data_IF_403920331820
#
_entry.id   IF_403920331820
#
_cell.length_a   1.000
_cell.length_b   1.000
_cell.length_c   1.000
_cell.angle_alpha   90.00
_cell.angle_beta   90.00
_cell.angle_gamma   90.00
#
_symmetry.space_group_name_H-M   'P 1'
#
loop_
_entity.id
_entity.type
_entity.pdbx_description
1 polymer ?
#
# COMPACT_ATOMS: atom_id res chain seq x y z
N UNK A 1 -64.22 24.36 -12.42
CA UNK A 1 -62.67 25.65 -12.17
C UNK A 1 -61.61 24.51 -11.26
N UNK A 2 -60.26 24.29 -12.29
CA UNK A 2 -59.19 24.06 -11.57
C UNK A 2 -58.24 24.97 -11.91
N UNK A 3 -57.42 25.73 -10.69
CA UNK A 3 -56.17 26.46 -11.18
C UNK A 3 -54.89 25.33 -11.68
N UNK A 4 -54.13 25.37 -12.71
CA UNK A 4 -52.90 25.63 -12.79
C UNK A 4 -52.18 25.99 -11.86
N UNK A 5 -51.63 24.79 -10.80
CA UNK A 5 -50.40 25.05 -10.05
C UNK A 5 -48.96 25.92 -10.77
N UNK A 6 -48.70 26.63 -10.58
CA UNK A 6 -47.56 27.34 -10.89
C UNK A 6 -46.26 26.75 -10.20
N UNK A 7 -45.78 26.02 -11.23
CA UNK A 7 -44.08 25.91 -10.75
C UNK A 7 -43.46 26.50 -10.34
N UNK A 8 -43.52 26.53 -9.20
CA UNK A 8 -41.73 27.48 -8.20
C UNK A 8 -40.94 26.66 -9.03
N UNK A 9 -40.32 26.74 -10.08
CA UNK A 9 -38.99 26.95 -10.38
C UNK A 9 -37.88 26.68 -8.76
N UNK A 10 -37.42 25.36 -8.49
CA UNK A 10 -36.40 25.45 -7.62
C UNK A 10 -35.30 26.14 -8.25
N UNK A 11 -34.95 26.98 -8.12
CA UNK A 11 -33.43 28.17 -7.66
C UNK A 11 -32.54 27.32 -6.64
N UNK A 12 -32.52 25.81 -6.65
CA UNK A 12 -31.63 25.33 -6.06
C UNK A 12 -30.14 25.18 -6.50
N UNK A 13 -29.55 25.90 -6.56
CA UNK A 13 -28.16 25.59 -6.18
C UNK A 13 -27.22 24.81 -6.95
N UNK A 14 -26.65 25.86 -7.92
CA UNK A 14 -25.53 25.84 -8.78
C UNK A 14 -24.19 26.28 -7.73
N UNK A 15 -24.62 25.97 -6.23
CA UNK A 15 -23.66 26.16 -5.46
C UNK A 15 -22.48 24.65 -6.21
N UNK A 16 -21.57 25.58 -7.19
CA UNK A 16 -20.37 24.78 -7.56
C UNK A 16 -19.58 24.46 -6.47
N UNK A 17 -19.11 23.47 -6.21
CA UNK A 17 -18.68 23.25 -4.94
C UNK A 17 -16.81 23.41 -5.15
N UNK A 18 -17.01 25.05 -4.53
CA UNK A 18 -15.26 25.90 -5.00
C UNK A 18 -14.65 24.80 -4.11
N UNK A 19 -13.60 23.78 -4.84
CA UNK A 19 -11.87 23.38 -4.74
C UNK A 19 -11.41 24.11 -4.07
N UNK A 20 -11.08 23.95 -2.85
CA UNK A 20 -10.08 24.73 -1.86
C UNK A 20 -8.59 25.24 -2.65
N UNK A 21 -8.44 23.92 -3.83
CA UNK A 21 -7.27 24.10 -4.49
C UNK A 21 -7.77 24.52 -5.98
N UNK A 22 -8.78 25.46 -6.11
CA UNK A 22 -8.86 26.10 -7.15
C UNK A 22 -8.11 26.99 -7.59
N UNK A 23 -7.31 27.42 -9.15
CA UNK A 23 -6.63 28.12 -9.35
C UNK A 23 -5.15 27.77 -8.91
N UNK A 24 -4.46 26.91 -8.25
CA UNK A 24 -3.36 26.68 -7.56
C UNK A 24 -2.30 26.53 -8.71
N UNK A 25 -1.28 27.12 -9.12
CA UNK A 25 -0.38 27.84 -9.79
C UNK A 25 1.10 26.60 -8.99
N UNK A 26 1.63 25.55 -10.38
CA UNK A 26 2.35 25.04 -9.93
C UNK A 26 3.94 25.36 -9.47
N UNK A 27 4.14 26.89 -10.26
CA UNK A 27 5.15 27.59 -9.80
C UNK A 27 5.42 27.94 -8.24
N UNK A 28 4.24 28.40 -8.14
CA UNK A 28 3.64 29.17 -6.61
C UNK A 28 4.39 28.13 -5.99
N UNK A 29 3.55 26.98 -5.64
CA UNK A 29 3.06 25.65 -5.12
C UNK A 29 4.99 25.24 -4.39
N UNK A 30 5.61 25.38 -5.73
CA UNK A 30 7.18 24.48 -4.94
C UNK A 30 7.78 25.96 -4.51
N UNK A 31 7.32 27.39 -5.50
CA UNK A 31 8.26 28.23 -4.28
C UNK A 31 7.84 28.62 -2.57
N UNK A 32 6.38 28.09 -2.35
CA UNK A 32 5.71 27.65 -0.94
C UNK A 32 6.54 26.75 -0.33
N UNK A 33 6.54 25.58 -1.15
CA UNK A 33 7.30 24.43 -0.79
C UNK A 33 8.76 25.30 0.44
N UNK A 34 9.83 25.89 0.09
CA UNK A 34 10.51 26.76 0.59
C UNK A 34 10.31 26.79 2.29
N UNK A 35 9.13 27.12 2.70
CA UNK A 35 8.87 26.39 4.08
C UNK A 35 9.50 25.46 4.96
N UNK A 36 9.96 24.30 4.08
CA UNK A 36 10.65 23.14 4.44
C UNK A 36 11.83 23.42 5.51
N UNK A 37 12.28 24.14 5.02
CA UNK A 37 13.75 24.95 5.13
C UNK A 37 13.75 25.50 6.66
N UNK A 38 12.66 25.95 6.82
CA UNK A 38 12.78 26.95 8.42
C UNK A 38 13.40 26.25 9.54
N UNK A 39 14.21 27.08 9.99
CA UNK A 39 14.82 25.93 10.96
C UNK A 39 13.46 26.09 12.35
N UNK A 40 12.79 26.35 12.53
CA UNK A 40 11.31 26.32 13.66
C UNK A 40 10.16 25.77 12.36
N UNK A 41 10.19 24.56 12.48
CA UNK A 41 8.85 24.00 11.49
C UNK A 41 7.45 24.56 11.85
N UNK A 42 6.55 24.71 11.37
CA UNK A 42 5.77 24.72 11.52
C UNK A 42 5.15 23.74 11.14
N UNK A 43 4.49 22.45 11.39
CA UNK A 43 3.84 21.50 11.22
C UNK A 43 2.51 21.24 10.35
N UNK A 44 1.56 22.28 10.39
CA UNK A 44 0.32 22.72 10.06
C UNK A 44 0.34 23.36 8.73
N UNK A 45 1.37 24.32 9.01
CA UNK A 45 2.07 25.62 7.32
C UNK A 45 2.53 23.88 6.06
N UNK A 46 3.72 23.67 6.59
CA UNK A 46 4.03 22.50 6.37
C UNK A 46 2.97 21.26 5.40
N UNK A 47 2.17 20.88 6.26
CA UNK A 47 0.99 19.76 5.83
C UNK A 47 0.36 20.42 4.46
N UNK A 48 -0.62 21.66 4.82
CA UNK A 48 -0.66 22.44 4.08
C UNK A 48 -0.12 22.46 2.63
N UNK A 49 1.17 22.57 2.47
CA UNK A 49 2.08 22.95 1.52
C UNK A 49 2.25 21.51 0.77
N UNK A 50 2.66 20.22 1.26
CA UNK A 50 2.15 19.16 0.91
C UNK A 50 1.24 18.73 0.57
N UNK A 51 0.31 18.89 0.83
CA UNK A 51 -1.55 18.87 0.60
C UNK A 51 -1.46 19.20 -1.07
N UNK A 52 -0.94 20.08 -1.09
CA UNK A 52 -1.02 21.32 -2.57
C UNK A 52 -0.49 20.57 -3.57
N UNK A 53 1.08 20.57 -2.87
CA UNK A 53 1.93 19.53 -3.72
C UNK A 53 1.80 18.39 -4.25
N UNK A 54 0.77 16.89 -3.59
CA UNK A 54 0.30 16.04 -3.87
C UNK A 54 -0.85 15.87 -4.63
N UNK A 55 -1.92 17.33 -4.37
CA UNK A 55 -3.02 18.05 -5.04
C UNK A 55 -2.14 17.79 -6.93
N UNK A 56 -1.55 18.36 -6.72
CA UNK A 56 -0.68 18.82 -8.42
C UNK A 56 -0.62 17.72 -8.80
N UNK A 57 0.64 16.72 -8.87
CA UNK A 57 0.75 15.52 -9.13
C UNK A 57 -0.96 14.42 -9.23
N UNK A 58 -1.63 14.72 -8.10
CA UNK A 58 -3.18 13.69 -8.75
C UNK A 58 -4.00 14.03 -9.62
N UNK A 59 -3.51 15.62 -9.95
CA UNK A 59 -4.34 16.69 -10.98
C UNK A 59 -3.22 15.67 -12.59
N UNK A 60 -2.37 15.23 -12.41
CA UNK A 60 -1.90 14.72 -13.45
C UNK A 60 -0.14 15.61 -14.10
N UNK A 61 -0.01 16.29 -13.10
CA UNK A 61 1.03 17.78 -13.23
C UNK A 61 1.82 16.90 -12.45
N UNK A 62 3.28 16.97 -13.58
CA UNK A 62 4.66 16.39 -13.39
C UNK A 62 5.28 17.36 -13.26
N UNK A 63 6.00 17.15 -12.35
CA UNK A 63 7.25 17.86 -11.96
C UNK A 63 8.95 17.19 -12.70
N UNK A 64 9.70 18.41 -13.06
CA UNK A 64 10.77 18.21 -13.86
C UNK A 64 11.91 17.89 -12.64
N UNK A 65 12.51 16.82 -13.27
CA UNK A 65 13.58 16.18 -12.59
C UNK A 65 14.74 17.08 -11.65
N UNK A 66 14.79 17.96 -11.69
CA UNK A 66 15.11 19.31 -10.80
C UNK A 66 14.22 20.02 -9.82
N UNK A 67 12.95 20.00 -9.94
CA UNK A 67 12.26 20.36 -9.14
C UNK A 67 11.31 19.03 -8.12
N UNK A 68 11.87 17.54 -8.98
CA UNK A 68 11.52 16.46 -8.28
C UNK A 68 12.20 16.37 -6.70
N UNK A 69 13.72 16.71 -6.92
CA UNK A 69 14.51 16.61 -6.26
C UNK A 69 14.79 17.74 -5.46
N UNK A 70 14.79 18.64 -5.72
CA UNK A 70 14.98 20.15 -4.98
C UNK A 70 13.09 19.70 -3.44
N UNK A 71 12.46 19.14 -4.35
CA UNK A 71 10.95 19.01 -3.43
C UNK A 71 11.44 17.74 -2.27
N UNK A 72 11.97 16.72 -3.01
CA UNK A 72 12.40 15.62 -2.18
C UNK A 72 13.28 16.18 -0.90
N UNK A 73 14.22 17.02 -0.94
CA UNK A 73 15.83 17.20 -0.27
C UNK A 73 14.43 18.24 1.29
N UNK A 74 13.93 18.87 0.91
CA UNK A 74 13.33 19.90 1.46
C UNK A 74 12.21 18.86 1.87
N UNK A 75 11.82 17.88 1.73
CA UNK A 75 10.59 17.48 2.50
C UNK A 75 11.85 15.86 3.26
N UNK A 76 12.61 15.40 2.96
CA UNK A 76 13.47 15.30 4.20
C UNK A 76 13.91 15.64 5.38
N UNK A 77 14.18 17.14 5.14
CA UNK A 77 14.33 17.97 6.47
C UNK A 77 13.47 17.70 7.73
N UNK A 78 12.08 17.59 7.12
CA UNK A 78 10.88 17.42 7.87
C UNK A 78 10.55 16.44 8.85
N UNK A 79 11.43 15.22 8.97
CA UNK A 79 11.57 13.88 9.38
C UNK A 79 12.37 14.63 11.05
N UNK A 80 12.76 15.92 10.96
CA UNK A 80 13.58 16.67 12.45
C UNK A 80 11.72 16.64 13.13
N UNK A 81 10.54 17.11 12.79
CA UNK A 81 9.75 17.45 13.58
C UNK A 81 8.54 15.99 13.78
N UNK A 82 8.46 16.16 15.47
CA UNK A 82 7.95 15.10 15.99
C UNK A 82 6.20 14.97 15.97
N UNK A 83 5.93 15.73 14.86
CA UNK A 83 4.14 15.80 14.44
C UNK A 83 3.75 15.05 13.92
N UNK A 84 3.13 13.94 14.30
CA UNK A 84 2.06 12.61 13.78
C UNK A 84 1.81 12.77 12.75
N UNK A 85 0.63 13.85 12.39
CA UNK A 85 0.19 14.32 11.04
C UNK A 85 0.93 14.69 9.94
N UNK A 86 2.20 15.20 9.87
CA UNK A 86 3.06 15.78 9.59
C UNK A 86 3.95 14.81 9.03
N UNK A 87 3.90 13.74 9.98
CA UNK A 87 5.05 12.41 9.61
C UNK A 87 4.59 11.55 8.33
N UNK A 88 3.23 11.49 8.58
CA UNK A 88 1.95 10.68 7.61
C UNK A 88 2.45 11.37 6.27
N UNK A 89 2.31 12.76 6.57
CA UNK A 89 2.51 13.60 4.79
C UNK A 89 3.71 13.70 4.25
N UNK A 90 4.90 13.09 4.43
CA UNK A 90 6.20 13.02 4.18
C UNK A 90 6.37 11.60 3.73
N UNK A 91 5.56 10.75 4.58
CA UNK A 91 5.45 9.15 3.67
C UNK A 91 5.08 9.42 2.39
N UNK A 92 3.69 9.72 2.37
CA UNK A 92 2.99 9.96 1.31
C UNK A 92 3.77 10.96 0.24
N UNK A 93 4.25 11.66 0.55
CA UNK A 93 5.12 12.57 -0.29
C UNK A 93 6.51 11.75 -0.99
N UNK A 94 6.99 10.74 -0.31
CA UNK A 94 7.81 10.23 -0.72
C UNK A 94 7.55 9.30 -1.29
N UNK A 95 6.73 8.43 -1.22
CA UNK A 95 5.88 7.94 -2.45
C UNK A 95 5.77 8.38 -3.39
N UNK A 96 5.48 9.26 -3.77
CA UNK A 96 4.77 10.09 -5.33
C UNK A 96 6.07 10.61 -5.62
N UNK A 97 6.98 10.96 -5.17
CA UNK A 97 8.11 11.73 -5.80
C UNK A 97 9.03 10.58 -6.74
N UNK A 98 8.59 9.45 -6.62
CA UNK A 98 9.51 8.74 -6.90
C UNK A 98 11.27 8.59 -6.77
N UNK A 99 12.58 8.85 -6.18
CA UNK A 99 13.48 9.11 -5.82
C UNK A 99 14.41 8.58 -6.52
N UNK A 100 15.27 9.07 -7.14
CA UNK A 100 16.71 8.52 -7.55
C UNK A 100 17.52 7.83 -6.39
N UNK A 101 18.25 6.52 -7.26
CA UNK A 101 18.91 5.79 -6.17
C UNK A 101 19.45 6.31 -5.00
N UNK A 102 20.55 7.24 -5.46
CA UNK A 102 21.31 8.56 -4.56
C UNK A 102 20.41 8.87 -3.78
N UNK A 103 19.55 9.25 -3.71
CA UNK A 103 18.43 10.27 -2.79
C UNK A 103 17.58 9.43 -2.36
N UNK A 104 17.23 8.27 -2.41
CA UNK A 104 16.90 6.92 -1.52
C UNK A 104 17.69 6.97 -0.35
N UNK A 105 18.75 7.05 -0.29
CA UNK A 105 19.76 7.03 0.69
C UNK A 105 19.60 7.81 1.74
N UNK A 106 19.10 8.71 1.62
CA UNK A 106 18.88 10.23 2.89
C UNK A 106 17.91 9.59 3.37
N UNK A 107 16.73 8.90 3.04
CA UNK A 107 15.73 8.64 4.08
C UNK A 107 15.86 7.44 4.76
N UNK A 108 16.42 6.59 3.66
CA UNK A 108 16.64 5.34 4.35
C UNK A 108 16.73 4.95 6.06
N UNK A 109 17.93 5.80 6.20
CA UNK A 109 18.26 5.36 7.95
C UNK A 109 16.77 6.02 8.82
N UNK A 110 16.17 7.23 8.67
CA UNK A 110 15.02 7.87 8.92
C UNK A 110 13.61 6.73 9.28
N UNK A 111 13.54 5.98 7.87
CA UNK A 111 12.60 5.16 7.32
C UNK A 111 13.14 3.63 8.34
N UNK A 112 14.05 3.78 8.26
CA UNK A 112 14.58 2.02 9.18
C UNK A 112 14.28 2.33 10.19
N UNK A 113 14.61 3.77 11.24
CA UNK A 113 14.41 4.12 12.55
C UNK A 113 12.77 3.85 12.66
N UNK A 114 12.06 4.40 11.88
CA UNK A 114 10.65 4.41 11.93
C UNK A 114 9.91 3.24 11.77
N UNK A 115 10.51 2.01 10.98
CA UNK A 115 9.99 0.79 10.72
C UNK A 115 10.01 0.14 12.07
N UNK A 116 11.35 0.41 13.02
CA UNK A 116 11.31 -0.32 14.50
C UNK A 116 11.32 0.36 15.45
N UNK A 117 10.25 1.69 15.03
CA UNK A 117 9.62 2.07 16.32
C UNK A 117 8.53 1.43 17.15
N UNK A 118 8.70 2.11 18.45
CA UNK A 118 7.40 1.60 19.36
C UNK A 118 6.03 2.02 18.58
N UNK A 119 5.78 2.79 17.55
CA UNK A 119 4.67 3.63 17.30
C UNK A 119 4.20 2.89 15.82
N UNK A 120 3.08 1.94 16.33
CA UNK A 120 2.46 0.71 14.86
C UNK A 120 2.64 1.39 13.67
N UNK A 121 1.53 2.16 13.59
CA UNK A 121 1.77 3.20 12.37
C UNK A 121 2.74 4.31 11.75
N UNK A 122 3.72 4.60 12.83
CA UNK A 122 5.25 4.74 12.14
C UNK A 122 5.99 3.30 11.46
N UNK A 123 5.78 2.13 11.76
CA UNK A 123 6.27 0.63 11.52
C UNK A 123 5.76 0.65 9.87
N UNK A 124 4.32 0.57 10.22
CA UNK A 124 3.24 0.22 9.00
C UNK A 124 3.44 1.43 7.34
N UNK A 125 3.68 2.66 8.00
CA UNK A 125 4.03 3.42 6.85
C UNK A 125 5.05 3.41 6.14
N UNK A 126 6.10 3.27 7.01
CA UNK A 126 7.69 3.41 6.88
C UNK A 126 7.93 1.94 6.31
N UNK A 127 6.92 0.88 6.21
CA UNK A 127 7.50 -0.50 5.83
C UNK A 127 6.92 -0.32 3.87
N UNK A 128 5.95 0.52 3.85
CA UNK A 128 5.21 1.10 2.66
C UNK A 128 6.04 1.62 1.99
N UNK A 129 6.22 2.61 2.69
CA UNK A 129 7.46 3.43 1.87
C UNK A 129 8.86 2.91 1.30
N UNK A 130 9.53 2.82 2.34
CA UNK A 130 10.88 1.39 2.34
C UNK A 130 10.41 0.61 0.94
N UNK A 131 9.68 -0.04 1.06
CA UNK A 131 9.55 -1.23 0.26
C UNK A 131 9.41 -0.58 -1.57
N UNK A 132 8.39 1.04 -1.48
CA UNK A 132 7.94 1.40 -2.55
C UNK A 132 9.58 1.85 -3.24
N UNK A 133 10.53 2.29 -2.78
CA UNK A 133 11.27 3.14 -3.00
C UNK A 133 12.83 2.16 -3.35
N UNK A 134 12.80 0.99 -2.52
CA UNK A 134 14.18 0.25 -2.15
C UNK A 134 14.32 -0.54 -3.79
N UNK A 135 15.69 -0.76 -3.76
CA UNK A 135 16.39 -1.95 -4.90
C UNK A 135 16.69 -3.54 -4.44
N UNK A 136 17.11 -3.86 -5.26
CA UNK A 136 17.47 -5.43 -4.92
C UNK A 136 18.65 -5.37 -3.73
N UNK A 137 19.65 -4.42 -3.49
CA UNK A 137 20.68 -4.73 -2.74
C UNK A 137 19.91 -4.22 -1.34
N UNK A 138 19.58 -2.65 -1.06
CA UNK A 138 18.88 -2.19 0.36
C UNK A 138 17.63 -3.56 0.44
N UNK A 139 16.56 -4.16 -0.05
CA UNK A 139 15.85 -5.13 0.05
C UNK A 139 16.55 -6.20 0.77
N UNK A 140 17.67 -6.64 0.50
CA UNK A 140 18.69 -7.51 1.08
C UNK A 140 18.70 -7.13 2.60
N UNK A 141 19.27 -6.26 2.78
CA UNK A 141 20.14 -5.53 3.79
C UNK A 141 18.55 -5.40 4.94
N UNK A 142 16.97 -5.50 4.72
CA UNK A 142 16.01 -4.84 5.27
C UNK A 142 15.27 -6.04 5.89
N UNK A 143 15.06 -7.06 4.36
CA UNK A 143 14.63 -8.43 4.71
C UNK A 143 14.25 -8.91 5.92
N UNK A 144 15.38 -9.18 6.96
CA UNK A 144 14.98 -9.41 8.22
C UNK A 144 13.89 -8.51 8.68
N UNK A 145 13.99 -7.04 8.30
CA UNK A 145 12.64 -6.72 9.55
C UNK A 145 11.21 -7.28 8.35
N UNK A 146 11.59 -7.46 7.17
CA UNK A 146 10.34 -6.93 6.64
C UNK A 146 9.32 -8.53 7.07
N UNK A 147 10.12 -9.66 7.16
CA UNK A 147 9.83 -10.93 7.67
C UNK A 147 9.13 -11.24 8.64
N UNK A 148 9.69 -10.28 10.06
CA UNK A 148 9.65 -9.77 11.43
C UNK A 148 8.11 -9.46 11.22
N UNK A 149 7.78 -8.07 9.86
CA UNK A 149 6.81 -6.93 10.39
C UNK A 149 5.76 -8.39 9.54
N UNK A 150 6.41 -9.01 8.42
CA UNK A 150 4.83 -10.22 8.25
C UNK A 150 3.81 -10.81 8.98
N UNK A 151 4.60 -11.28 10.35
CA UNK A 151 3.89 -12.44 11.21
C UNK A 151 3.86 -11.25 12.43
N UNK A 152 3.57 -10.31 12.64
CA UNK A 152 3.35 -9.25 13.20
C UNK A 152 2.06 -9.17 13.89
N UNK A 153 1.86 -8.87 15.46
CA UNK A 153 0.82 -9.03 16.35
C UNK A 153 -0.02 -8.25 15.79
N UNK A 154 0.20 -6.34 15.22
CA UNK A 154 -0.56 -5.39 15.01
C UNK A 154 -0.83 -6.00 13.39
N UNK A 155 -2.22 -6.17 12.92
CA UNK A 155 -2.97 -6.59 12.06
C UNK A 155 -2.40 -5.29 10.74
N UNK A 156 -2.17 -3.97 10.69
CA UNK A 156 -1.70 -2.90 10.22
C UNK A 156 -0.22 -3.04 9.56
N UNK A 157 1.03 -3.44 10.71
CA UNK A 157 2.30 -3.82 9.81
C UNK A 157 2.25 -4.83 9.25
N UNK A 158 1.99 -5.96 9.96
CA UNK A 158 1.56 -7.38 8.58
C UNK A 158 0.78 -7.04 7.57
N UNK A 159 -0.52 -6.30 7.63
CA UNK A 159 -0.80 -5.77 6.11
C UNK A 159 0.64 -5.01 5.41
N UNK A 160 0.67 -4.00 6.19
CA UNK A 160 1.82 -3.49 4.92
C UNK A 160 2.77 -4.08 4.51
N UNK A 161 3.59 -5.10 5.32
CA UNK A 161 4.32 -5.90 4.92
C UNK A 161 4.17 -6.90 3.83
N UNK A 162 2.83 -7.73 4.08
CA UNK A 162 2.62 -8.17 3.07
C UNK A 162 2.66 -7.76 2.01
N UNK A 163 1.52 -6.52 1.77
CA UNK A 163 1.14 -5.71 0.86
C UNK A 163 2.22 -5.36 -0.46
N UNK A 164 3.44 -4.54 1.00
CA UNK A 164 4.22 -4.52 -0.23
C UNK A 164 5.34 -5.66 -0.49
N UNK A 165 5.64 -6.96 0.08
CA UNK A 165 5.94 -8.21 -0.77
C UNK A 165 5.40 -8.75 -1.99
N UNK A 166 4.24 -8.53 -1.78
CA UNK A 166 3.04 -8.26 -3.28
C UNK A 166 3.68 -7.64 -4.42
N UNK A 167 4.15 -6.30 -4.22
CA UNK A 167 4.42 -5.25 -5.25
C UNK A 167 6.22 -5.64 -5.74
N UNK A 168 6.74 -6.07 -4.29
CA UNK A 168 8.42 -6.48 -4.55
C UNK A 168 8.63 -7.52 -5.06
N UNK A 169 7.69 -8.76 -5.38
CA UNK A 169 7.72 -9.84 -6.17
C UNK A 169 7.65 -9.93 -7.51
N UNK A 170 7.37 -8.58 -7.94
CA UNK A 170 7.61 -8.11 -9.30
C UNK A 170 8.85 -7.89 -9.93
N UNK A 171 9.71 -7.41 -9.05
CA UNK A 171 10.62 -6.62 -8.89
C UNK A 171 11.97 -7.15 -8.69
N UNK A 172 11.86 -8.16 -7.49
CA UNK A 172 12.87 -8.85 -6.79
C UNK A 172 12.25 -10.55 -6.28
N UNK A 173 11.80 -11.03 -7.41
CA UNK A 173 11.32 -12.49 -7.08
C UNK A 173 11.54 -13.36 -6.06
N UNK A 174 12.94 -13.25 -6.50
CA UNK A 174 14.22 -14.45 -5.73
C UNK A 174 14.40 -14.27 -4.17
N UNK A 175 14.32 -12.71 -3.80
CA UNK A 175 14.45 -12.43 -2.44
C UNK A 175 12.89 -12.83 -1.83
N UNK A 176 12.11 -12.02 -2.40
CA UNK A 176 10.18 -12.50 -1.81
C UNK A 176 10.05 -14.02 -1.97
N UNK A 177 10.71 -14.81 -2.71
CA UNK A 177 10.16 -16.64 -2.14
C UNK A 177 10.46 -17.33 -0.87
N UNK A 178 11.79 -16.59 -0.57
CA UNK A 178 12.52 -16.43 0.45
C UNK A 178 11.36 -16.11 1.94
N UNK A 179 10.75 -15.36 1.62
CA UNK A 179 9.53 -15.39 2.92
C UNK A 179 8.50 -16.19 2.93
N UNK A 180 8.17 -17.36 2.45
CA UNK A 180 7.17 -18.37 2.24
C UNK A 180 6.75 -19.17 3.47
N UNK A 181 7.46 -19.06 4.47
CA UNK A 181 7.24 -19.76 6.13
C UNK A 181 6.59 -18.47 6.59
N UNK A 182 7.12 -17.33 6.87
CA UNK A 182 6.24 -16.29 7.59
C UNK A 182 4.96 -16.09 6.41
N UNK A 183 5.02 -15.78 5.64
CA UNK A 183 3.68 -15.80 4.81
C UNK A 183 2.59 -16.64 4.91
N UNK A 184 2.94 -17.90 5.05
CA UNK A 184 2.01 -19.31 5.73
C UNK A 184 2.12 -19.58 6.71
N UNK A 185 2.63 -18.67 7.69
CA UNK A 185 2.14 -18.52 8.58
C UNK A 185 0.99 -17.50 8.96
N UNK A 186 1.20 -16.34 8.27
CA UNK A 186 0.06 -15.24 7.88
C UNK A 186 -1.39 -15.11 7.62
N UNK A 187 -1.08 -16.52 6.42
CA UNK A 187 -2.20 -17.09 6.46
C UNK A 187 -3.40 -17.81 7.21
N UNK A 188 -2.61 -17.88 8.60
CA UNK A 188 -3.34 -18.71 9.39
C UNK A 188 -3.99 -17.52 10.69
N UNK A 189 -3.89 -16.36 10.37
CA UNK A 189 -4.01 -14.70 11.26
C UNK A 189 -5.17 -14.96 11.17
N UNK A 190 -5.42 -14.14 12.58
CA UNK A 190 -7.10 -14.06 12.86
C UNK A 190 -7.55 -12.50 11.99
N UNK A 191 -6.54 -11.62 11.62
CA UNK A 191 -7.04 -10.74 10.98
C UNK A 191 -7.57 -11.16 9.77
N UNK A 192 -8.85 -10.70 9.30
CA UNK A 192 -9.55 -11.02 7.82
C UNK A 192 -8.48 -10.29 6.72
N UNK A 193 -7.83 -9.16 6.61
CA UNK A 193 -6.93 -8.57 6.57
C UNK A 193 -5.50 -9.20 5.50
N UNK A 194 -5.27 -9.40 7.07
CA UNK A 194 -4.02 -10.15 7.17
C UNK A 194 -3.85 -11.71 6.45
N UNK A 195 -4.74 -12.45 6.35
CA UNK A 195 -5.29 -13.64 6.28
C UNK A 195 -5.79 -13.89 4.53
N UNK A 196 -6.08 -12.67 4.27
CA UNK A 196 -6.29 -11.77 2.47
C UNK A 196 -5.01 -11.65 1.60
N UNK A 197 -3.77 -10.70 2.19
CA UNK A 197 -3.01 -10.59 2.00
C UNK A 197 -2.06 -11.50 1.74
N UNK A 198 -2.30 -12.52 2.72
CA UNK A 198 -1.12 -13.63 3.10
C UNK A 198 -1.35 -14.56 1.66
N UNK A 199 -2.91 -14.64 1.92
CA UNK A 199 -3.45 -16.01 0.94
C UNK A 199 -2.27 -15.44 -0.52
N UNK A 200 -3.33 -14.18 -0.74
CA UNK A 200 -2.85 -13.45 -1.96
C UNK A 200 -1.41 -14.10 -2.00
N UNK A 201 -0.26 -13.48 -1.46
CA UNK A 201 1.06 -13.12 -1.76
C UNK A 201 1.46 -14.83 -1.68
N UNK A 202 1.08 -15.63 -0.89
CA UNK A 202 1.85 -17.11 -0.71
C UNK A 202 1.47 -17.95 -2.39
N UNK A 203 0.14 -17.49 -2.79
CA UNK A 203 -0.73 -17.68 -3.96
C UNK A 203 0.47 -17.07 -5.33
N UNK A 204 0.54 -16.27 -5.20
CA UNK A 204 1.87 -15.54 -6.25
C UNK A 204 3.23 -16.30 -6.40
N UNK A 205 4.04 -16.34 -5.21
CA UNK A 205 4.99 -17.17 -4.51
C UNK A 205 4.78 -18.18 -5.29
N UNK A 206 3.72 -19.29 -5.48
CA UNK A 206 3.53 -20.68 -5.44
C UNK A 206 3.50 -20.50 -7.06
N UNK A 207 2.61 -19.89 -7.62
CA UNK A 207 2.19 -20.03 -8.70
C UNK A 207 2.62 -20.77 -9.96
N UNK A 208 3.74 -20.91 -9.59
CA UNK A 208 4.49 -21.39 -11.05
C UNK A 208 4.64 -22.80 -10.36
N UNK A 209 4.40 -23.33 -9.13
CA UNK A 209 4.55 -24.83 -8.58
C UNK A 209 2.56 -25.19 -8.57
N UNK A 210 2.47 -26.13 -9.39
CA UNK A 210 1.34 -26.61 -9.20
C UNK A 210 0.88 -27.46 -8.08
N UNK A 211 1.59 -28.07 -7.61
CA UNK A 211 1.83 -29.13 -6.17
C UNK A 211 1.41 -28.08 -5.38
N UNK A 212 2.66 -27.43 -5.14
CA UNK A 212 2.18 -26.42 -4.06
C UNK A 212 0.94 -25.85 -4.19
N UNK A 213 0.61 -24.98 -4.82
CA UNK A 213 -1.01 -24.76 -5.30
C UNK A 213 -2.13 -25.52 -4.94
N UNK A 214 -2.12 -26.67 -5.34
CA UNK A 214 -2.70 -27.77 -4.34
C UNK A 214 -2.93 -27.55 -3.26
N UNK A 215 -1.78 -27.85 -2.75
CA UNK A 215 -1.78 -28.43 -1.61
C UNK A 215 -2.11 -27.19 -0.32
N UNK A 216 -2.28 -25.87 -1.08
CA UNK A 216 -2.25 -24.66 -0.21
C UNK A 216 -4.00 -24.48 -0.54
N UNK A 217 -4.56 -24.61 -2.06
CA UNK A 217 -6.26 -24.73 -1.62
C UNK A 217 -6.97 -25.69 -0.79
N UNK A 218 -5.87 -27.04 -1.05
CA UNK A 218 -6.94 -27.92 -0.14
C UNK A 218 -6.32 -28.24 1.34
N UNK A 219 -5.59 -27.54 1.65
CA UNK A 219 -5.15 -26.96 2.97
C UNK A 219 -6.67 -26.24 3.97
N UNK A 220 -6.77 -25.19 3.07
CA UNK A 220 -7.84 -24.20 2.83
C UNK A 220 -9.43 -24.26 3.37
N UNK A 221 -9.40 -25.34 1.74
CA UNK A 221 -10.96 -25.80 2.17
C UNK A 221 -11.47 -27.02 3.11
N UNK A 222 -10.25 -27.85 3.51
CA UNK A 222 -10.76 -28.07 4.77
C UNK A 222 -10.58 -27.49 6.30
N UNK A 223 -10.33 -26.34 5.90
CA UNK A 223 -10.24 -25.20 6.81
C UNK A 223 -11.49 -23.45 7.27
N UNK A 224 -11.04 -23.53 8.36
CA UNK A 224 -12.14 -22.08 8.15
C UNK A 224 -11.31 -20.89 7.80
N UNK A 225 -11.85 -20.47 6.35
CA UNK A 225 -11.27 -19.33 6.06
C UNK A 225 -12.20 -18.13 6.45
N UNK A 226 -11.66 -17.01 7.22
CA UNK A 226 -12.46 -16.01 8.37
C UNK A 226 -12.71 -14.78 7.21
N UNK A 227 -11.95 -14.59 6.34
CA UNK A 227 -11.61 -13.36 5.59
C UNK A 227 -12.86 -13.29 4.16
N UNK A 228 -13.74 -12.77 4.05
CA UNK A 228 -14.76 -12.78 2.92
C UNK A 228 -13.62 -12.78 1.71
N UNK A 229 -12.64 -11.84 1.87
CA UNK A 229 -12.18 -11.16 0.64
C UNK A 229 -11.25 -12.62 0.13
N UNK A 230 -10.23 -13.50 1.33
CA UNK A 230 -9.76 -14.48 1.56
C UNK A 230 -10.89 -15.40 0.65
N UNK A 231 -12.62 -15.81 1.20
CA UNK A 231 -12.40 -16.91 0.30
C UNK A 231 -13.21 -16.36 -1.01
N UNK A 232 -13.09 -15.44 -1.30
CA UNK A 232 -13.35 -14.77 -2.39
C UNK A 232 -12.04 -15.25 -3.75
N UNK A 233 -10.55 -15.28 -2.96
CA UNK A 233 -9.77 -15.84 -3.72
C UNK A 233 -9.44 -17.32 -3.73
N UNK A 234 -9.60 -17.99 -2.56
CA UNK A 234 -10.01 -19.24 -2.72
C UNK A 234 -10.88 -19.77 -3.84
N UNK A 235 -11.87 -19.67 -3.95
CA UNK A 235 -12.74 -19.83 -5.27
C UNK A 235 -12.36 -20.00 -6.47
N UNK A 236 -11.34 -18.55 -6.78
CA UNK A 236 -10.81 -17.97 -7.61
C UNK A 236 -9.93 -19.32 -8.19
N UNK A 237 -8.97 -19.52 -7.09
CA UNK A 237 -7.65 -19.98 -7.07
C UNK A 237 -8.20 -21.61 -7.27
N UNK A 238 -9.46 -22.62 -6.65
CA UNK A 238 -10.37 -23.72 -6.76
C UNK A 238 -10.29 -23.70 -8.74
N UNK A 239 -11.37 -22.60 -9.35
CA UNK A 239 -11.26 -22.87 -10.45
C UNK A 239 -10.86 -22.63 -11.54
N UNK A 240 -9.49 -22.18 -10.99
CA UNK A 240 -8.27 -22.24 -11.78
C UNK A 240 -7.83 -23.48 -11.45
N UNK A 241 -7.63 -24.34 -10.57
CA UNK A 241 -7.32 -25.33 -10.41
C UNK A 241 -8.17 -26.57 -11.01
N UNK A 242 -9.00 -26.69 -11.18
CA UNK A 242 -10.24 -27.46 -12.24
C UNK A 242 -10.23 -27.45 -13.24
N UNK A 243 -9.75 -26.10 -13.73
CA UNK A 243 -9.70 -25.87 -15.42
C UNK A 243 -8.25 -26.61 -16.03
N UNK A 244 -7.26 -25.88 -15.20
CA UNK A 244 -6.07 -26.98 -15.64
C UNK A 244 -5.82 -28.26 -15.43
N UNK A 245 -6.47 -28.85 -14.14
CA UNK A 245 -6.27 -30.13 -14.22
C UNK A 245 -7.29 -31.46 -14.98
N UNK A 246 -7.88 -31.09 -16.39
CA UNK A 246 -8.52 -31.98 -17.51
C UNK A 246 -9.27 -32.22 -17.10
N UNK A 247 -10.59 -32.80 -16.08
CA UNK A 247 -11.84 -33.91 -16.41
C UNK A 247 -11.43 -34.88 -15.44
N UNK A 248 -10.36 -34.43 -14.66
CA UNK A 248 -10.12 -35.77 -13.56
C UNK A 248 -11.12 -36.11 -12.38
N UNK A 249 -12.11 -36.15 -12.56
CA UNK A 249 -13.59 -35.77 -11.83
C UNK A 249 -13.25 -35.84 -10.39
N UNK A 250 -12.51 -37.50 -10.08
CA UNK A 250 -12.23 -38.22 -8.92
C UNK A 250 -11.07 -37.35 -7.99
N UNK A 251 -10.41 -36.35 -8.41
CA UNK A 251 -9.44 -36.06 -7.49
C UNK A 251 -9.81 -34.33 -7.00
N UNK A 252 -10.80 -33.88 -8.00
CA UNK A 252 -11.41 -32.53 -7.56
C UNK A 252 -12.29 -32.76 -7.19
N UNK A 253 -13.10 -33.74 -6.85
CA UNK A 253 -14.66 -34.14 -6.28
C UNK A 253 -14.32 -32.77 -4.64
N UNK A 254 -13.72 -33.49 -3.78
CA UNK A 254 -13.21 -31.91 -2.52
C UNK A 254 -13.43 -30.54 -3.06
N UNK A 255 -12.73 -30.13 -4.02
CA UNK A 255 -13.13 -28.62 -4.42
C UNK A 255 -14.72 -28.31 -5.20
N UNK A 256 -15.65 -28.89 -5.87
CA UNK A 256 -16.48 -28.87 -6.24
C UNK A 256 -18.12 -28.85 -4.71
N UNK A 257 -17.53 -30.03 -3.70
CA UNK A 257 -17.99 -30.21 -2.49
C UNK A 257 -18.07 -28.28 -2.15
N UNK A 258 -16.87 -28.57 -2.14
CA UNK A 258 -16.44 -26.75 -1.59
C UNK A 258 -17.10 -25.71 -1.85
N UNK A 259 -17.17 -25.57 -3.60
CA UNK A 259 -18.04 -24.42 -4.47
C UNK A 259 -19.65 -24.80 -4.04
N UNK A 260 -20.20 -25.64 -3.84
CA UNK A 260 -21.85 -26.50 -3.72
C UNK A 260 -22.29 -26.05 -2.57
N UNK A 261 -21.54 -26.06 -1.09
CA UNK A 261 -21.80 -25.53 -0.35
C UNK A 261 -21.90 -24.11 0.27
#
# INVERSE_FOLDING_TARGET
MAQPLIKKDDDRDDEAEYSPFMGIEKGAVLQEARVFNDPQLDPRRCSQVITKLLYLLNQGQTFTKVEATEVFFAVTKLFQSKDTGLRRMVYLMIKELSPSADEVIIVTSSLMKDMNSKTDMYRANAIRVLCRITDGTLLTQIERYLKQAIVDKNPVVASAALVSGIHLLQTNPEIVRRWSNEVQEAVQSRAALVQFHALALLHQIRQNDRLAVSKLVSNLTRGAVRSPLAQCLLIRYISQIIRESGNIQTADRPFYDYLEG
#
